data_IF_459875160670
#
_entry.id   IF_459875160670
#
_cell.length_a   1.000
_cell.length_b   1.000
_cell.length_c   1.000
_cell.angle_alpha   90.00
_cell.angle_beta   90.00
_cell.angle_gamma   90.00
#
_symmetry.space_group_name_H-M   'P 1'
#
loop_
_entity.id
_entity.type
_entity.pdbx_description
1 polymer ?
#
# COMPACT_ATOMS: atom_id res chain seq x y z
N UNK A 1 -29.77 -77.12 -0.66
CA UNK A 1 -30.03 -75.89 -1.49
C UNK A 1 -29.41 -74.80 -1.74
N UNK A 2 -28.70 -74.14 -2.51
CA UNK A 2 -28.30 -73.33 -3.46
C UNK A 2 -26.59 -73.00 -3.04
N UNK A 3 -26.06 -72.90 -3.44
CA UNK A 3 -24.34 -72.79 -4.28
C UNK A 3 -24.76 -71.09 -4.17
N UNK A 4 -23.42 -70.53 -3.55
CA UNK A 4 -23.00 -69.55 -4.29
C UNK A 4 -21.15 -68.88 -3.91
N UNK A 5 -20.25 -68.98 -5.04
CA UNK A 5 -19.20 -69.20 -5.39
C UNK A 5 -18.66 -67.66 -5.56
N UNK A 6 -17.89 -66.68 -5.13
CA UNK A 6 -17.19 -65.38 -6.01
C UNK A 6 -17.64 -64.27 -4.74
N UNK A 7 -16.75 -63.41 -4.76
CA UNK A 7 -15.67 -62.84 -5.33
C UNK A 7 -14.13 -62.32 -4.62
N UNK A 8 -12.76 -62.60 -5.30
CA UNK A 8 -11.93 -61.85 -4.82
C UNK A 8 -11.83 -60.36 -5.01
N UNK A 9 -11.10 -59.41 -4.57
CA UNK A 9 -10.86 -57.97 -4.90
C UNK A 9 -11.86 -56.83 -4.49
N UNK A 10 -11.82 -56.16 -3.30
CA UNK A 10 -11.35 -54.94 -3.19
C UNK A 10 -10.68 -53.87 -2.41
N UNK A 11 -9.96 -53.28 -3.64
CA UNK A 11 -9.05 -52.15 -3.22
C UNK A 11 -8.69 -51.70 -1.51
N UNK A 12 -7.43 -52.16 -1.55
CA UNK A 12 -6.77 -50.64 -1.49
C UNK A 12 -6.68 -49.12 -2.14
N UNK A 13 -7.27 -48.50 -1.43
CA UNK A 13 -7.42 -47.18 -2.37
C UNK A 13 -8.21 -46.30 -0.93
N UNK A 14 -6.98 -45.41 -0.77
CA UNK A 14 -7.67 -44.20 0.13
C UNK A 14 -6.26 -43.42 1.04
N UNK A 15 -4.94 -43.92 0.50
CA UNK A 15 -4.31 -43.48 1.54
C UNK A 15 -3.60 -42.13 -0.15
N UNK A 16 -4.83 -41.02 -0.75
CA UNK A 16 -4.50 -40.51 -1.11
C UNK A 16 -5.65 -39.09 -1.39
N UNK A 17 -5.51 -38.57 0.31
CA UNK A 17 -5.56 -37.01 0.40
C UNK A 17 -4.63 -36.49 -0.30
N UNK A 18 -4.96 -36.29 -2.17
CA UNK A 18 -4.01 -35.75 -2.39
C UNK A 18 -4.06 -34.11 -1.46
N UNK A 19 -2.72 -33.84 -1.28
CA UNK A 19 -2.67 -32.17 -1.15
C UNK A 19 -2.86 -32.20 -2.10
N UNK A 20 -4.38 -30.89 -2.55
CA UNK A 20 -4.74 -30.22 -3.59
C UNK A 20 -4.25 -28.96 -3.28
N UNK A 21 -2.80 -28.66 -3.92
CA UNK A 21 -2.13 -27.43 -3.62
C UNK A 21 -3.11 -26.13 -3.84
N UNK A 22 -3.92 -25.62 -2.48
CA UNK A 22 -4.23 -24.25 -2.23
C UNK A 22 -3.73 -23.46 -3.47
N UNK A 23 -5.33 -23.31 -4.46
CA UNK A 23 -4.99 -22.92 -6.09
C UNK A 23 -4.82 -21.11 -4.95
N UNK A 24 -3.54 -20.58 -4.49
CA UNK A 24 -3.58 -19.58 -3.95
C UNK A 24 -3.63 -18.61 -4.88
N UNK A 25 -4.80 -18.13 -5.29
CA UNK A 25 -5.51 -17.06 -6.59
C UNK A 25 -4.31 -15.83 -6.19
N UNK A 26 -3.82 -15.14 -7.42
CA UNK A 26 -3.15 -14.24 -7.48
C UNK A 26 -3.93 -12.82 -7.31
N UNK A 27 -2.82 -12.01 -6.13
CA UNK A 27 -3.90 -10.85 -5.97
C UNK A 27 -3.72 -9.57 -7.16
N UNK A 28 -5.00 -9.15 -7.62
CA UNK A 28 -4.82 -8.45 -8.07
C UNK A 28 -5.20 -6.99 -7.44
N UNK A 29 -4.69 -5.52 -7.07
CA UNK A 29 -4.92 -4.43 -7.08
C UNK A 29 -5.19 -3.15 -7.58
N UNK A 30 -5.58 -2.21 -7.84
CA UNK A 30 -5.68 -0.88 -8.12
C UNK A 30 -5.16 0.51 -7.45
N UNK A 31 -4.13 0.69 -8.26
CA UNK A 31 -3.81 2.01 -6.88
C UNK A 31 -4.18 3.14 -7.39
N UNK A 32 -4.57 4.30 -6.93
CA UNK A 32 -5.03 6.04 -7.92
C UNK A 32 -3.80 6.42 -6.37
N UNK A 33 -3.45 7.39 -7.31
CA UNK A 33 -2.88 8.55 -6.49
C UNK A 33 -3.20 9.77 -7.24
N UNK A 34 -3.94 10.70 -6.39
CA UNK A 34 -4.63 11.78 -6.48
C UNK A 34 -3.71 13.29 -6.29
N UNK A 35 -3.57 13.55 -7.26
CA UNK A 35 -2.53 14.70 -7.12
C UNK A 35 -3.20 15.99 -7.38
N UNK A 36 -4.20 16.22 -7.73
CA UNK A 36 -5.39 17.29 -8.13
C UNK A 36 -5.86 18.25 -6.97
N UNK A 37 -5.83 17.48 -5.86
CA UNK A 37 -7.01 18.19 -5.07
C UNK A 37 -5.53 19.49 -4.14
N UNK A 38 -6.45 20.00 -3.19
CA UNK A 38 -5.58 21.12 -3.14
C UNK A 38 -4.78 20.87 -1.63
N UNK A 39 -3.74 21.20 -1.20
CA UNK A 39 -2.53 21.07 -0.60
C UNK A 39 -2.81 20.35 1.18
N UNK A 40 -4.27 20.99 1.38
CA UNK A 40 -4.86 20.90 2.73
C UNK A 40 -6.22 20.57 1.95
N UNK A 41 -6.88 19.84 1.54
CA UNK A 41 -8.29 19.55 1.25
C UNK A 41 -8.65 19.43 2.41
N UNK A 42 -10.28 19.78 2.93
CA UNK A 42 -10.84 19.73 3.45
C UNK A 42 -11.61 18.00 3.39
N UNK A 43 -12.17 18.21 4.02
CA UNK A 43 -13.34 16.87 4.26
C UNK A 43 -14.03 16.70 3.18
N UNK A 44 -14.83 17.48 2.60
CA UNK A 44 -15.82 18.29 2.03
C UNK A 44 -15.04 17.87 0.57
N UNK A 45 -13.42 18.27 0.44
CA UNK A 45 -12.62 17.86 -1.00
C UNK A 45 -12.51 16.34 -1.26
N UNK A 46 -12.12 15.47 0.05
CA UNK A 46 -12.51 14.61 -0.08
C UNK A 46 -13.77 13.19 -0.27
N UNK A 47 -14.77 13.81 0.32
CA UNK A 47 -16.21 13.43 0.21
C UNK A 47 -16.32 12.99 -1.13
N UNK A 48 -16.15 14.31 -2.12
CA UNK A 48 -16.49 14.61 -3.63
C UNK A 48 -15.33 13.36 -4.30
N UNK A 49 -14.26 12.36 -3.64
CA UNK A 49 -13.48 11.72 -3.91
C UNK A 49 -14.34 10.58 -4.65
N UNK A 50 -14.61 10.02 -6.08
CA UNK A 50 -14.95 8.73 -6.33
C UNK A 50 -14.38 7.59 -5.32
N UNK A 51 -15.42 7.08 -4.66
CA UNK A 51 -14.54 5.51 -3.78
C UNK A 51 -14.20 4.24 -4.84
N UNK A 52 -13.00 4.04 -4.64
CA UNK A 52 -13.02 3.00 -5.26
C UNK A 52 -13.15 1.25 -5.31
N UNK A 53 -12.97 0.64 -6.04
CA UNK A 53 -13.56 -0.85 -5.99
C UNK A 53 -12.97 -1.28 -4.49
N UNK A 54 -13.74 -2.78 -3.67
CA UNK A 54 -13.36 -3.21 -3.19
C UNK A 54 -11.63 -3.36 -3.17
N UNK A 55 -10.91 -3.89 -4.61
CA UNK A 55 -10.05 -4.08 -4.64
C UNK A 55 -8.79 -2.77 -5.03
N UNK A 56 -9.77 -1.96 -5.18
CA UNK A 56 -9.05 -0.89 -5.26
C UNK A 56 -8.38 0.50 -4.10
N UNK A 57 -7.86 1.04 -4.29
CA UNK A 57 -7.34 1.92 -2.90
C UNK A 57 -7.27 3.15 -3.62
N UNK A 58 -7.61 4.78 -2.98
CA UNK A 58 -6.80 5.55 -4.01
C UNK A 58 -6.09 6.89 -2.17
N UNK A 59 -5.31 6.88 -2.58
CA UNK A 59 -4.26 7.95 -2.55
C UNK A 59 -4.16 9.08 -2.47
N UNK A 60 -4.43 9.81 -1.45
CA UNK A 60 -4.02 11.47 -1.65
C UNK A 60 -2.83 12.00 -0.74
N UNK A 61 -1.90 13.11 -1.40
CA UNK A 61 -0.47 13.43 -0.62
C UNK A 61 -0.68 15.30 -0.54
N UNK A 62 -1.11 14.93 0.51
CA UNK A 62 -1.33 16.51 1.65
C UNK A 62 0.74 16.84 1.59
N UNK A 63 1.30 17.65 0.39
CA UNK A 63 2.40 18.41 0.31
C UNK A 63 2.07 19.65 1.07
N UNK A 64 2.27 20.04 2.36
CA UNK A 64 2.49 20.88 2.95
C UNK A 64 3.66 22.29 2.99
N UNK A 65 3.44 23.17 1.81
CA UNK A 65 4.86 23.97 1.37
C UNK A 65 4.69 25.25 2.77
N UNK A 66 3.44 25.61 2.89
CA UNK A 66 3.54 26.94 4.24
C UNK A 66 2.01 27.13 4.54
N UNK A 67 1.34 26.07 5.91
CA UNK A 67 -0.05 26.35 6.32
C UNK A 67 -0.19 26.21 7.45
N UNK A 68 0.03 27.47 8.56
CA UNK A 68 0.14 27.54 9.86
C UNK A 68 -0.85 26.57 10.50
N UNK A 69 -1.84 25.90 9.93
CA UNK A 69 -3.00 24.89 10.76
C UNK A 69 -2.65 23.49 10.92
N UNK A 70 -1.52 22.97 9.84
CA UNK A 70 -1.05 21.60 9.89
C UNK A 70 0.23 21.43 9.61
N UNK A 71 0.97 21.57 11.09
CA UNK A 71 1.90 21.52 11.15
C UNK A 71 2.93 20.51 10.43
N UNK A 72 2.72 19.32 9.61
CA UNK A 72 3.23 18.06 9.52
C UNK A 72 2.48 17.57 7.57
N UNK A 73 3.53 17.09 6.49
CA UNK A 73 2.87 16.85 5.87
C UNK A 73 2.46 14.96 6.06
N UNK A 74 1.54 14.44 4.92
CA UNK A 74 1.07 13.53 5.15
C UNK A 74 0.55 12.53 4.20
N UNK A 75 0.06 11.33 3.87
CA UNK A 75 -0.69 10.86 2.78
C UNK A 75 -1.92 9.97 3.61
N UNK A 76 -3.27 10.41 2.73
CA UNK A 76 -4.02 9.86 3.16
C UNK A 76 -4.96 9.00 2.15
N UNK A 77 -5.22 7.91 2.42
CA UNK A 77 -5.99 6.60 2.11
C UNK A 77 -6.89 6.86 2.04
N UNK A 78 -7.95 6.50 0.85
CA UNK A 78 -9.43 5.87 0.78
C UNK A 78 -9.83 5.17 -0.03
N UNK A 79 -10.72 4.16 1.03
CA UNK A 79 -10.74 2.69 0.25
C UNK A 79 -12.25 2.56 0.80
N UNK A 80 -12.37 1.78 -0.13
CA UNK A 80 -14.57 1.60 -0.12
C UNK A 80 -14.76 1.37 1.27
N UNK A 81 -14.52 0.89 2.07
CA UNK A 81 -14.89 0.98 4.00
C UNK A 81 -14.80 2.16 4.54
N UNK A 82 -14.06 2.99 3.59
CA UNK A 82 -13.34 4.77 4.55
C UNK A 82 -15.12 5.15 4.63
N UNK A 83 -16.04 4.82 3.86
CA UNK A 83 -17.23 5.15 4.21
C UNK A 83 -18.22 4.75 5.53
N UNK A 84 -17.40 3.84 6.37
CA UNK A 84 -18.13 3.19 7.77
C UNK A 84 -17.59 4.09 8.66
N UNK A 85 -16.01 4.85 8.45
CA UNK A 85 -15.82 5.28 9.52
C UNK A 85 -16.15 6.84 9.60
N UNK A 86 -16.77 7.45 9.13
CA UNK A 86 -18.03 8.52 9.44
C UNK A 86 -18.73 8.63 10.61
N UNK A 87 -18.75 7.83 10.82
CA UNK A 87 -19.60 7.48 12.37
C UNK A 87 -18.87 7.64 13.43
N UNK A 88 -17.60 7.40 13.79
CA UNK A 88 -16.67 7.52 15.13
C UNK A 88 -16.27 8.72 15.18
N UNK A 89 -16.88 9.17 15.68
CA UNK A 89 -16.75 10.79 16.18
C UNK A 89 -15.05 10.68 17.19
N UNK A 90 -14.05 11.75 17.01
CA UNK A 90 -13.09 12.28 17.47
C UNK A 90 -11.81 11.02 16.89
N UNK A 91 -11.03 11.43 15.87
CA UNK A 91 -9.53 11.81 15.79
C UNK A 91 -9.06 12.70 15.10
N UNK A 92 -8.42 14.43 15.34
CA UNK A 92 -8.41 15.08 14.70
C UNK A 92 -9.59 15.57 13.73
N UNK A 93 -9.83 16.66 13.32
CA UNK A 93 -10.76 17.29 12.85
C UNK A 93 -10.93 17.01 11.62
N UNK A 94 -10.07 16.56 10.82
CA UNK A 94 -10.36 16.10 9.56
C UNK A 94 -10.00 14.22 8.72
N UNK A 95 -9.48 13.44 10.29
CA UNK A 95 -9.02 11.91 10.13
C UNK A 95 -9.94 11.48 9.94
N UNK A 96 -11.45 11.61 9.04
CA UNK A 96 -12.04 10.63 8.44
C UNK A 96 -11.64 9.33 7.73
N UNK A 97 -10.54 9.32 7.44
CA UNK A 97 -9.24 8.53 6.32
C UNK A 97 -8.22 7.88 6.93
N UNK A 98 -7.73 7.10 6.58
CA UNK A 98 -6.38 6.51 7.67
C UNK A 98 -5.09 7.74 7.03
N UNK A 99 -4.04 8.15 7.83
CA UNK A 99 -3.24 8.89 7.59
C UNK A 99 -2.34 7.90 7.79
N UNK A 100 -1.11 8.26 6.52
CA UNK A 100 0.39 7.62 6.54
C UNK A 100 1.35 8.65 6.73
N UNK A 101 2.27 7.94 7.82
CA UNK A 101 3.92 9.06 7.70
C UNK A 101 4.81 7.85 8.49
N UNK A 102 5.29 7.41 7.94
CA UNK A 102 6.34 6.23 8.66
C UNK A 102 7.60 6.78 8.92
N UNK A 103 7.65 7.85 8.49
CA UNK A 103 9.14 8.33 8.99
C UNK A 103 9.07 9.65 10.14
N UNK A 104 7.79 9.82 10.05
CA UNK A 104 7.06 11.29 11.29
C UNK A 104 6.46 10.72 12.26
N UNK A 105 6.76 11.22 13.88
CA UNK A 105 6.22 11.22 15.07
C UNK A 105 5.15 12.28 14.97
N UNK A 106 3.79 11.70 15.43
CA UNK A 106 3.08 13.46 15.50
C UNK A 106 3.19 13.09 16.99
N UNK A 107 3.81 12.43 18.08
CA UNK A 107 4.03 12.23 19.20
C UNK A 107 2.21 11.65 20.26
N UNK A 108 1.50 11.14 19.30
CA UNK A 108 0.25 10.43 20.01
C UNK A 108 -0.29 8.85 20.13
N UNK A 109 -0.57 9.06 21.17
CA UNK A 109 -0.82 7.65 21.16
C UNK A 109 -1.75 6.92 19.72
N UNK A 110 -0.86 6.08 18.76
CA UNK A 110 -0.96 5.50 17.43
C UNK A 110 -2.18 4.45 17.48
N UNK A 111 -2.26 3.84 18.48
CA UNK A 111 -2.92 2.05 18.59
C UNK A 111 -4.21 2.14 17.83
N UNK A 112 -5.17 2.71 18.07
CA UNK A 112 -6.56 2.58 17.35
C UNK A 112 -6.90 3.97 16.65
N UNK A 113 -6.70 4.94 15.87
CA UNK A 113 -6.51 5.98 15.68
C UNK A 113 -7.06 6.47 13.97
N UNK A 114 -6.37 5.06 12.55
CA UNK A 114 -6.51 5.39 11.86
C UNK A 114 -5.16 6.24 11.40
N UNK A 115 -3.97 6.43 12.39
CA UNK A 115 -2.68 7.42 12.12
C UNK A 115 -1.63 5.73 12.05
N UNK A 116 -0.73 5.85 10.52
CA UNK A 116 0.45 4.78 10.54
C UNK A 116 1.12 5.50 10.75
N UNK A 117 1.93 6.20 11.46
CA UNK A 117 3.00 7.11 11.49
C UNK A 117 3.88 6.40 12.54
N UNK A 118 4.97 6.78 12.47
CA UNK A 118 6.41 6.40 13.20
C UNK A 118 5.86 6.66 15.05
N UNK A 119 6.52 5.29 15.62
CA UNK A 119 6.10 5.21 17.26
C UNK A 119 7.58 4.88 17.51
N UNK A 120 8.27 5.93 18.44
CA UNK A 120 9.38 6.10 19.26
C UNK A 120 9.47 4.87 20.48
N UNK A 121 8.40 4.26 20.64
CA UNK A 121 8.41 3.44 21.73
C UNK A 121 8.33 2.17 21.13
N UNK A 122 7.77 2.11 19.89
CA UNK A 122 8.55 0.47 19.38
C UNK A 122 9.03 0.63 18.24
N UNK A 123 10.25 1.44 18.28
CA UNK A 123 10.97 1.70 17.16
C UNK A 123 10.83 1.71 15.90
N UNK A 124 9.59 1.44 15.78
CA UNK A 124 8.87 1.69 13.60
C UNK A 124 7.69 2.66 13.86
N UNK A 125 7.40 2.70 12.20
CA UNK A 125 6.21 2.87 12.11
C UNK A 125 5.04 1.32 12.25
N UNK A 126 3.97 2.03 12.50
CA UNK A 126 2.32 0.95 12.16
C UNK A 126 2.32 1.41 10.62
N UNK A 127 1.74 0.07 10.01
CA UNK A 127 1.33 0.25 8.40
C UNK A 127 -0.10 -0.26 8.26
N UNK A 128 -0.87 0.37 7.34
CA UNK A 128 -2.15 0.12 6.87
C UNK A 128 -1.78 -1.28 6.31
N UNK A 129 -2.66 -2.07 6.40
CA UNK A 129 -2.35 -3.59 5.90
C UNK A 129 -4.24 -3.64 5.22
N UNK A 130 -3.65 -3.95 4.26
CA UNK A 130 -5.30 -4.69 3.19
C UNK A 130 -5.42 -6.05 2.74
N UNK A 131 -6.11 -7.39 2.73
CA UNK A 131 -6.14 -7.85 2.03
C UNK A 131 -6.61 -7.75 0.82
N UNK A 132 -6.24 -8.44 -0.16
CA UNK A 132 -6.42 -8.67 -1.88
C UNK A 132 -6.59 -10.09 -1.61
N UNK A 133 -7.81 -10.88 -1.88
CA UNK A 133 -7.93 -12.16 -1.91
C UNK A 133 -7.19 -12.93 -0.49
N UNK A 134 -6.36 -14.14 -0.46
CA UNK A 134 -5.46 -14.08 0.50
C UNK A 134 -4.17 -13.65 0.33
N UNK A 135 -3.62 -12.71 -0.04
CA UNK A 135 -2.86 -11.51 0.20
C UNK A 135 -2.53 -10.06 0.65
N UNK A 136 -1.80 -10.32 1.54
CA UNK A 136 -1.93 -8.92 3.16
C UNK A 136 -0.26 -7.94 1.74
N UNK A 137 -1.10 -7.15 1.72
CA UNK A 137 -0.28 -5.20 1.42
C UNK A 137 -0.18 -4.47 1.76
N UNK A 138 1.03 -4.72 2.54
CA UNK A 138 1.53 -3.07 3.50
C UNK A 138 1.57 -2.34 2.97
N UNK A 139 1.12 -1.16 3.22
CA UNK A 139 1.22 0.46 2.84
C UNK A 139 1.93 1.28 3.40
N UNK A 140 3.52 1.60 3.22
CA UNK A 140 4.02 2.75 4.20
C UNK A 140 4.33 3.96 3.59
N UNK A 141 4.52 4.95 4.43
CA UNK A 141 4.50 6.20 3.38
C UNK A 141 6.06 6.78 3.93
N UNK A 142 6.74 7.59 2.95
CA UNK A 142 7.95 8.38 3.30
C UNK A 142 7.64 9.43 3.21
N UNK A 143 7.65 10.44 4.27
CA UNK A 143 7.24 12.07 3.68
C UNK A 143 8.90 12.65 3.46
N UNK A 144 8.75 13.61 2.96
CA UNK A 144 9.65 14.63 2.73
C UNK A 144 9.46 15.75 3.52
N UNK A 145 10.05 16.14 4.60
CA UNK A 145 9.84 17.42 5.73
C UNK A 145 10.69 17.96 5.30
N UNK A 146 11.73 18.19 4.02
CA UNK A 146 12.43 18.93 3.82
C UNK A 146 12.33 19.75 2.29
N UNK A 147 11.88 20.51 2.49
CA UNK A 147 11.39 21.23 1.46
C UNK A 147 12.49 22.01 0.62
N UNK A 148 13.41 22.25 1.02
CA UNK A 148 14.62 22.48 0.57
C UNK A 148 15.61 21.38 -0.01
N UNK A 149 15.23 20.08 0.17
CA UNK A 149 16.26 18.74 0.02
C UNK A 149 14.99 18.13 -0.57
N UNK A 150 14.50 18.50 -1.96
CA UNK A 150 14.29 17.78 -2.46
C UNK A 150 15.06 16.17 -3.14
N UNK A 151 16.03 16.41 -3.35
CA UNK A 151 16.47 15.25 -3.93
C UNK A 151 17.61 14.49 -3.37
N UNK A 152 17.58 14.46 -1.90
CA UNK A 152 18.39 13.82 -0.64
C UNK A 152 17.68 13.20 0.44
N UNK A 153 17.74 11.84 -0.11
CA UNK A 153 17.21 10.98 1.41
C UNK A 153 18.27 11.30 2.28
N UNK A 154 17.61 11.61 3.29
CA UNK A 154 18.05 11.12 4.43
C UNK A 154 17.82 10.01 5.32
N UNK A 155 19.18 9.77 5.62
CA UNK A 155 19.58 8.47 6.47
C UNK A 155 18.82 7.89 7.65
N UNK A 156 18.68 9.04 8.30
CA UNK A 156 17.60 9.00 9.39
C UNK A 156 16.06 8.07 8.95
N UNK A 157 15.58 9.12 8.22
CA UNK A 157 14.28 8.99 7.58
C UNK A 157 14.54 7.24 7.27
N UNK A 158 15.64 6.75 6.05
CA UNK A 158 15.60 5.57 5.97
C UNK A 158 15.79 4.52 6.78
N UNK A 159 16.46 4.72 8.09
CA UNK A 159 16.66 3.78 9.05
C UNK A 159 15.22 3.79 9.78
N UNK A 160 14.27 4.80 10.31
CA UNK A 160 12.93 4.44 10.55
C UNK A 160 12.50 3.49 9.47
N UNK A 161 12.58 3.69 8.34
CA UNK A 161 11.50 2.69 7.58
C UNK A 161 12.11 1.47 7.00
N UNK A 162 13.60 1.26 7.31
CA UNK A 162 14.24 -0.05 7.23
C UNK A 162 13.67 -1.21 8.37
N UNK A 163 13.65 -0.55 9.75
CA UNK A 163 13.01 -1.14 10.85
C UNK A 163 11.46 -1.78 10.55
N UNK A 164 10.75 -0.70 10.03
CA UNK A 164 9.15 -0.83 9.70
C UNK A 164 9.22 -2.17 8.60
N UNK A 165 10.21 -1.96 7.83
CA UNK A 165 10.08 -2.94 6.91
C UNK A 165 10.41 -4.31 7.00
N UNK A 166 11.41 -4.43 7.96
CA UNK A 166 12.30 -5.89 8.55
C UNK A 166 11.18 -6.05 9.48
N UNK A 167 10.34 -5.27 10.31
CA UNK A 167 8.93 -6.23 10.91
C UNK A 167 7.89 -6.84 10.40
N UNK A 168 7.72 -6.08 9.37
CA UNK A 168 6.78 -6.52 8.24
C UNK A 168 7.00 -7.97 7.91
N UNK A 169 7.87 -7.73 6.97
CA UNK A 169 9.00 -9.48 6.87
C UNK A 169 8.59 -10.21 8.00
N UNK A 170 9.10 -10.00 9.17
CA UNK A 170 8.91 -11.20 9.80
C UNK A 170 8.03 -11.41 10.26
N UNK A 171 6.62 -10.79 10.42
CA UNK A 171 5.03 -10.65 10.33
C UNK A 171 4.79 -11.70 9.30
N UNK A 172 5.54 -12.27 8.28
CA UNK A 172 5.08 -12.97 7.02
C UNK A 172 4.38 -11.63 5.91
N UNK A 173 4.29 -10.50 6.10
CA UNK A 173 4.27 -9.64 5.25
C UNK A 173 5.09 -9.01 4.04
N UNK A 174 5.00 -9.74 3.12
CA UNK A 174 6.22 -9.88 1.83
C UNK A 174 5.79 -8.85 1.14
N UNK A 175 4.37 -8.20 0.69
CA UNK A 175 3.97 -7.53 0.05
C UNK A 175 4.14 -5.76 0.42
N UNK A 176 5.44 -4.95 -0.31
CA UNK A 176 5.10 -3.50 -0.05
C UNK A 176 5.21 -2.71 -0.43
N UNK A 177 4.70 -1.86 -0.18
CA UNK A 177 4.03 -0.65 -1.24
C UNK A 177 4.82 0.40 -0.64
N UNK A 178 5.32 1.55 -0.99
CA UNK A 178 6.03 2.87 -0.25
C UNK A 178 5.22 3.97 -1.19
N UNK A 179 5.00 4.82 -0.38
CA UNK A 179 4.58 6.16 -0.92
C UNK A 179 5.28 7.04 -0.49
N UNK A 180 5.67 7.95 -1.53
CA UNK A 180 7.22 8.50 -1.45
C UNK A 180 6.41 10.03 -2.20
N UNK A 181 7.01 11.09 -0.71
CA UNK A 181 6.82 12.50 -1.66
C UNK A 181 8.12 13.35 -1.90
N UNK A 182 9.19 11.99 -2.19
CA UNK A 182 10.76 12.22 -2.54
C UNK A 182 9.94 12.08 -3.87
N UNK A 183 10.99 13.17 -5.08
CA UNK A 183 10.62 13.12 -6.08
C UNK A 183 10.88 11.66 -6.72
N UNK A 184 10.76 11.19 -7.71
CA UNK A 184 10.76 10.04 -8.54
C UNK A 184 12.13 9.54 -8.83
N UNK A 185 13.04 10.61 -8.81
CA UNK A 185 14.27 10.53 -9.29
C UNK A 185 15.58 9.95 -8.56
N UNK A 186 14.84 9.70 -7.26
CA UNK A 186 15.39 9.14 -5.78
C UNK A 186 15.11 7.52 -5.54
N UNK A 187 14.28 7.51 -6.72
CA UNK A 187 12.97 5.84 -5.83
C UNK A 187 14.20 4.78 -6.65
N UNK A 188 15.53 4.73 -7.01
CA UNK A 188 16.41 3.48 -7.39
C UNK A 188 17.17 3.62 -5.97
N UNK A 189 17.47 4.57 -5.70
CA UNK A 189 19.14 4.73 -4.50
C UNK A 189 17.27 4.70 -2.99
N UNK A 190 16.78 4.54 -3.28
CA UNK A 190 15.59 4.10 -1.90
C UNK A 190 15.60 2.35 -1.97
N UNK A 191 15.20 2.20 -2.99
CA UNK A 191 15.02 0.48 -3.31
C UNK A 191 16.37 -0.25 -3.00
N UNK A 192 17.39 0.61 -3.48
CA UNK A 192 18.74 0.49 -2.99
C UNK A 192 19.28 0.13 -1.45
N UNK A 193 19.15 1.07 -1.06
CA UNK A 193 19.10 1.30 0.74
C UNK A 193 18.28 0.75 1.43
N UNK A 194 16.91 0.20 0.83
CA UNK A 194 15.75 -0.72 1.50
C UNK A 194 15.40 -1.53 0.79
N UNK A 195 15.73 -3.14 1.15
CA UNK A 195 15.22 -4.20 0.96
C UNK A 195 14.13 -4.43 0.92
N UNK A 196 13.38 -4.95 0.46
CA UNK A 196 12.00 -5.53 0.34
C UNK A 196 10.51 -4.86 0.16
N UNK A 197 10.81 -3.74 -0.21
CA UNK A 197 10.03 -2.94 -0.83
C UNK A 197 9.84 -3.40 -2.72
N UNK A 198 8.02 -3.61 -3.00
CA UNK A 198 8.20 -4.16 -3.83
C UNK A 198 7.64 -2.99 -4.88
N UNK A 199 6.85 -2.30 -4.08
CA UNK A 199 6.34 -1.26 -4.87
C UNK A 199 7.19 0.08 -4.59
N UNK A 200 8.15 1.29 -5.30
CA UNK A 200 7.43 2.70 -4.92
C UNK A 200 6.47 3.46 -6.14
N UNK A 201 5.78 4.44 -5.01
CA UNK A 201 4.74 5.28 -5.86
C UNK A 201 5.28 6.71 -5.67
N UNK A 202 5.37 7.33 -6.21
CA UNK A 202 5.76 8.90 -6.49
C UNK A 202 4.93 9.98 -7.26
N UNK A 203 5.20 11.06 -6.98
CA UNK A 203 4.54 12.19 -7.97
C UNK A 203 5.56 12.86 -8.71
N UNK A 204 5.17 13.10 -10.04
CA UNK A 204 5.99 13.69 -10.99
C UNK A 204 5.23 14.24 -11.76
N UNK A 205 6.05 14.51 -13.49
CA UNK A 205 5.46 15.12 -14.40
C UNK A 205 4.78 14.24 -15.38
N UNK A 206 5.18 13.03 -15.32
CA UNK A 206 4.22 12.30 -16.18
C UNK A 206 4.09 10.43 -15.20
N UNK A 207 3.16 10.16 -16.25
CA UNK A 207 2.71 8.87 -15.17
C UNK A 207 3.39 7.62 -16.05
N UNK A 208 4.42 7.06 -15.62
CA UNK A 208 5.60 5.77 -15.87
C UNK A 208 5.40 5.11 -14.83
N UNK A 209 5.96 3.83 -15.63
CA UNK A 209 6.73 2.30 -14.45
C UNK A 209 7.78 2.25 -15.19
N UNK A 210 9.05 1.79 -14.09
CA UNK A 210 9.95 1.45 -14.33
C UNK A 210 10.31 0.00 -13.33
N UNK A 211 10.51 -1.23 -13.74
CA UNK A 211 10.97 -2.69 -13.23
C UNK A 211 12.35 -2.78 -13.00
N UNK A 212 12.18 -2.44 -11.65
CA UNK A 212 14.20 -2.91 -11.29
C UNK A 212 13.80 -3.87 -10.61
N UNK A 213 14.95 -5.41 -10.28
CA UNK A 213 14.81 -6.29 -9.57
C UNK A 213 14.04 -6.97 -9.09
N UNK A 214 12.46 -6.69 -9.18
CA UNK A 214 11.33 -7.22 -8.92
C UNK A 214 10.82 -6.28 -8.37
N UNK A 215 11.25 -5.05 -8.01
CA UNK A 215 10.58 -3.98 -7.52
C UNK A 215 10.04 -3.14 -8.67
N UNK A 216 8.93 -2.52 -8.48
CA UNK A 216 8.32 -1.32 -9.32
C UNK A 216 8.56 0.05 -8.69
N UNK A 217 9.03 0.81 -9.72
CA UNK A 217 8.67 2.21 -9.53
C UNK A 217 7.89 3.25 -10.12
N UNK A 218 6.66 3.40 -9.75
CA UNK A 218 5.66 4.08 -10.45
C UNK A 218 5.45 5.63 -9.97
N UNK A 219 5.82 6.38 -10.80
CA UNK A 219 5.35 7.35 -10.86
C UNK A 219 4.06 8.24 -11.47
N UNK A 220 3.09 8.33 -10.72
CA UNK A 220 2.05 9.26 -11.02
C UNK A 220 2.11 10.87 -11.69
N UNK A 221 1.85 11.57 -12.57
CA UNK A 221 1.34 12.61 -13.19
C UNK A 221 1.16 13.72 -12.32
N UNK A 222 1.09 14.40 -11.96
CA UNK A 222 0.45 15.53 -11.26
C UNK A 222 -0.57 16.51 -11.97
N UNK A 223 -1.28 16.21 -13.19
CA UNK A 223 -1.73 17.00 -13.86
C UNK A 223 -2.86 15.44 -14.94
N UNK A 224 -2.83 14.68 -14.27
CA UNK A 224 -3.76 13.21 -14.81
C UNK A 224 -4.07 12.53 -13.65
N UNK A 225 -5.29 11.96 -13.68
CA UNK A 225 -6.34 11.01 -12.68
C UNK A 225 -5.39 9.67 -13.60
N UNK A 226 -4.37 8.67 -13.09
CA UNK A 226 -4.69 7.31 -13.99
C UNK A 226 -4.20 6.46 -12.26
N UNK A 227 -4.34 4.89 -12.55
CA UNK A 227 -4.68 4.08 -12.28
C UNK A 227 -3.70 3.28 -12.63
N UNK A 228 -2.92 2.90 -11.51
CA UNK A 228 -1.98 1.38 -11.86
C UNK A 228 -2.18 0.50 -11.26
N UNK A 229 -2.19 -0.44 -12.42
CA UNK A 229 -2.43 -1.67 -11.98
C UNK A 229 -1.68 -2.36 -11.60
N UNK A 230 -1.49 -3.37 -9.88
CA UNK A 230 -0.48 -4.33 -9.61
C UNK A 230 -1.44 -5.63 -9.54
N UNK A 231 -0.09 -6.69 -9.84
CA UNK A 231 -0.52 -7.80 -9.77
C UNK A 231 0.63 -8.87 -9.21
N UNK A 232 -0.10 -9.34 -7.83
CA UNK A 232 1.26 -10.28 -7.28
C UNK A 232 0.25 -11.74 -7.27
N UNK A 233 1.70 -12.71 -7.63
CA UNK A 233 1.54 -14.17 -7.74
C UNK A 233 1.12 -14.91 -6.24
N UNK A 234 0.73 -16.17 -6.28
CA UNK A 234 0.53 -16.88 -5.33
C UNK A 234 1.87 -16.47 -3.90
N UNK A 235 3.15 -16.53 -4.47
CA UNK A 235 4.15 -16.21 -3.80
C UNK A 235 4.79 -14.77 -2.94
N UNK A 236 3.51 -13.83 -3.30
CA UNK A 236 4.17 -12.74 -2.94
C UNK A 236 4.74 -11.99 -4.10
N UNK A 237 5.53 -11.96 -4.93
CA UNK A 237 6.05 -11.48 -6.16
C UNK A 237 5.42 -10.65 -7.31
N UNK A 238 5.72 -9.70 -7.35
CA UNK A 238 4.89 -8.50 -8.47
C UNK A 238 5.25 -9.34 -9.79
N UNK A 239 4.20 -9.21 -10.38
CA UNK A 239 4.25 -9.48 -11.71
C UNK A 239 4.00 -9.05 -12.69
N UNK A 240 2.68 -7.94 -12.36
CA UNK A 240 2.61 -6.75 -13.21
C UNK A 240 2.56 -5.72 -12.70
N UNK A 241 2.90 -4.07 -12.81
CA UNK A 241 3.00 -2.96 -12.60
C UNK A 241 2.92 -2.49 -14.34
N UNK A 242 1.83 -1.82 -14.21
CA UNK A 242 1.67 -0.74 -15.20
C UNK A 242 0.07 0.10 -15.21
N UNK A 243 0.56 1.33 -15.94
CA UNK A 243 -1.04 2.36 -15.76
C UNK A 243 -1.58 1.75 -16.44
N UNK A 244 -2.80 1.76 -16.76
CA UNK A 244 -4.24 1.24 -17.82
C UNK A 244 -3.66 2.91 -18.69
N UNK A 245 -3.58 2.33 -19.92
CA UNK A 245 -3.71 3.24 -20.87
C UNK A 245 -5.20 3.92 -21.00
N UNK A 246 -4.67 5.39 -20.71
CA UNK A 246 -5.78 6.33 -20.87
C UNK A 246 -6.72 6.25 -22.33
N UNK A 247 -8.05 5.57 -21.70
CA UNK A 247 -8.78 5.62 -23.12
C UNK A 247 -9.88 4.28 -22.92
N UNK A 248 -9.51 3.58 -21.87
CA UNK A 248 -10.68 2.43 -21.88
C UNK A 248 -11.41 2.37 -20.10
N UNK A 249 -12.31 3.59 -20.31
CA UNK A 249 -13.54 3.15 -19.57
C UNK A 249 -14.38 2.30 -19.72
N UNK A 250 -14.48 1.44 -18.79
CA UNK A 250 -15.88 0.42 -18.98
C UNK A 250 -16.72 0.67 -17.95
#
# INVERSE_FOLDING_TARGET
MRRYIFCLFSLMYSLLAGCTPDLQDSAHLQVRFLTQLPPSPSQADLDQVTLPSRDGITFYSAQNPHVERQPFSYITAITAETQEYKDSVNLLPQANYPVLASNIDFGLKQSETGVYAYNRYKGRADALIRWYGNTRVAYLALINPYHDQTDSLQEQDLELLRNSVDRLQIKGIKNIILLSQYPASVSPDLLQAIQGIDVVISTGEHSQTQLAKNACMAQFSQNRTDNLALVFDARGHLTQCRFHPSGSAT
#
